data_IF_355640724858
#
_entry.id   IF_355640724858
#
_cell.length_a   1.000
_cell.length_b   1.000
_cell.length_c   1.000
_cell.angle_alpha   90.00
_cell.angle_beta   90.00
_cell.angle_gamma   90.00
#
_symmetry.space_group_name_H-M   'P 1'
#
loop_
_entity.id
_entity.type
_entity.pdbx_description
1 polymer ?
#
# COMPACT_ATOMS: atom_id res chain seq x y z
N UNK A 1 6.70 4.26 -26.49
CA UNK A 1 5.73 5.01 -25.79
C UNK A 1 5.97 4.22 -24.37
N UNK A 2 5.79 4.51 -23.12
CA UNK A 2 5.63 3.86 -21.88
C UNK A 2 4.25 3.13 -21.66
N UNK A 3 4.00 1.73 -21.21
CA UNK A 3 2.97 1.09 -21.40
C UNK A 3 2.62 0.16 -20.24
N UNK A 4 1.07 0.22 -20.37
CA UNK A 4 0.71 -0.11 -18.94
C UNK A 4 1.27 -1.73 -18.67
N UNK A 5 1.22 -2.06 -17.69
CA UNK A 5 1.84 -3.30 -16.76
C UNK A 5 0.72 -4.38 -16.38
N UNK A 6 0.75 -5.29 -16.57
CA UNK A 6 0.24 -6.43 -15.32
C UNK A 6 0.95 -7.74 -15.27
N UNK A 7 0.16 -8.67 -14.73
CA UNK A 7 0.87 -9.99 -14.07
C UNK A 7 1.12 -11.08 -15.89
N UNK A 8 2.02 -11.59 -15.50
CA UNK A 8 2.54 -12.74 -16.97
C UNK A 8 1.83 -13.80 -16.43
N UNK A 9 1.43 -14.43 -15.28
CA UNK A 9 0.83 -15.68 -14.84
C UNK A 9 0.08 -15.34 -13.18
N UNK A 10 -1.35 -15.92 -13.53
CA UNK A 10 -1.66 -16.01 -11.99
C UNK A 10 -0.91 -17.01 -10.83
N UNK A 11 -1.05 -15.98 -9.99
CA UNK A 11 -0.09 -16.61 -8.91
C UNK A 11 -1.38 -16.81 -7.58
N UNK A 12 -1.06 -17.86 -6.68
CA UNK A 12 -1.71 -18.48 -5.35
C UNK A 12 -1.09 -18.14 -4.33
N UNK A 13 -1.70 -17.67 -3.25
CA UNK A 13 -1.18 -17.71 -1.80
C UNK A 13 -2.07 -18.23 -0.37
N UNK A 14 -1.78 -18.61 0.34
CA UNK A 14 -2.81 -18.76 1.71
C UNK A 14 -2.16 -17.58 2.57
N UNK A 15 -2.98 -17.85 3.45
CA UNK A 15 -2.48 -16.60 4.75
C UNK A 15 -3.82 -16.24 5.99
N UNK A 16 -3.39 -15.73 6.98
CA UNK A 16 -4.50 -15.16 7.65
C UNK A 16 -5.06 -13.83 8.07
N UNK A 17 -6.10 -13.36 7.81
CA UNK A 17 -6.21 -11.97 8.36
C UNK A 17 -5.90 -11.57 9.10
N UNK A 18 -4.95 -10.67 9.22
CA UNK A 18 -4.72 -9.71 10.73
C UNK A 18 -6.12 -9.59 11.86
N UNK A 19 -6.85 -9.16 11.60
CA UNK A 19 -8.32 -8.78 12.09
C UNK A 19 -9.12 -10.28 12.53
N UNK A 20 -9.40 -10.56 11.66
CA UNK A 20 -10.43 -11.86 11.46
C UNK A 20 -9.52 -13.21 11.99
N UNK A 21 -8.52 -13.27 11.76
CA UNK A 21 -8.10 -14.51 11.85
C UNK A 21 -8.11 -15.87 11.31
N UNK A 22 -9.04 -15.25 10.22
CA UNK A 22 -9.48 -16.15 9.48
C UNK A 22 -8.63 -16.77 8.23
N UNK A 23 -8.16 -17.95 8.03
CA UNK A 23 -7.33 -18.16 6.78
C UNK A 23 -7.81 -17.93 5.58
N UNK A 24 -7.01 -17.08 4.74
CA UNK A 24 -7.35 -16.87 2.89
C UNK A 24 -6.49 -16.87 2.44
N UNK A 25 -7.52 -17.37 1.43
CA UNK A 25 -6.77 -17.63 0.45
C UNK A 25 -7.14 -16.82 -0.58
N UNK A 26 -6.03 -16.47 -1.44
CA UNK A 26 -5.77 -15.01 -2.42
C UNK A 26 -5.16 -15.68 -3.84
N UNK A 27 -5.86 -15.43 -5.13
CA UNK A 27 -4.94 -15.54 -6.28
C UNK A 27 -4.69 -14.01 -6.80
N UNK A 28 -3.51 -13.53 -7.00
CA UNK A 28 -3.23 -12.50 -8.30
C UNK A 28 -3.28 -13.25 -9.98
N UNK A 29 -4.17 -12.57 -10.55
CA UNK A 29 -4.35 -12.50 -12.05
C UNK A 29 -3.81 -11.95 -13.09
N UNK A 30 -3.74 -11.32 -14.22
CA UNK A 30 -3.30 -10.87 -15.00
C UNK A 30 -4.82 -10.44 -15.65
N UNK A 31 -4.99 -8.89 -15.71
CA UNK A 31 -6.11 -8.11 -16.18
C UNK A 31 -6.18 -7.44 -17.69
N UNK A 32 -7.11 -6.87 -18.08
CA UNK A 32 -6.86 -6.32 -19.58
C UNK A 32 -6.63 -4.97 -18.77
N UNK A 33 -6.14 -4.11 -19.86
CA UNK A 33 -5.60 -3.17 -19.71
C UNK A 33 -6.18 -2.16 -19.62
N UNK A 34 -6.79 -1.09 -19.04
CA UNK A 34 -7.46 0.04 -18.43
C UNK A 34 -8.62 -0.79 -16.94
N UNK A 35 -8.12 -1.99 -16.99
CA UNK A 35 -8.98 -2.47 -16.08
C UNK A 35 -9.16 -1.72 -14.21
N UNK A 36 -7.28 -1.40 -14.24
CA UNK A 36 -6.98 -0.76 -13.03
C UNK A 36 -6.94 -2.82 -11.84
N UNK A 37 -6.92 -1.93 -10.42
CA UNK A 37 -7.17 -3.16 -9.81
C UNK A 37 -8.17 -3.32 -9.20
N UNK A 38 -8.40 -4.79 -9.09
CA UNK A 38 -10.34 -5.03 -8.60
C UNK A 38 -9.56 -6.40 -7.71
N UNK A 39 -10.43 -5.99 -6.62
CA UNK A 39 -10.53 -7.28 -5.45
C UNK A 39 -12.16 -8.45 -6.24
N UNK A 40 -12.02 -9.32 -6.26
CA UNK A 40 -13.11 -10.10 -6.68
C UNK A 40 -13.61 -10.95 -5.69
N UNK A 41 -14.79 -11.34 -4.73
CA UNK A 41 -15.39 -11.74 -3.72
C UNK A 41 -15.65 -13.33 -4.18
N UNK A 42 -14.79 -13.86 -4.42
CA UNK A 42 -15.51 -15.41 -4.76
C UNK A 42 -15.62 -16.28 -3.68
N UNK A 43 -16.21 -16.00 -2.72
CA UNK A 43 -16.77 -16.80 -1.67
C UNK A 43 -18.09 -16.13 -1.64
N UNK A 44 -18.79 -15.00 -2.02
CA UNK A 44 -19.90 -14.44 -2.24
C UNK A 44 -20.49 -15.22 -3.80
N UNK A 45 -21.87 -15.11 -3.64
CA UNK A 45 -22.76 -15.64 -5.37
C UNK A 45 -23.72 -14.74 -4.96
N UNK A 46 -23.74 -13.57 -6.29
CA UNK A 46 -22.87 -13.92 -7.36
C UNK A 46 -21.45 -13.35 -6.91
N UNK A 47 -20.19 -13.81 -7.62
CA UNK A 47 -18.71 -12.84 -7.17
C UNK A 47 -19.03 -11.40 -7.23
N UNK A 48 -18.63 -10.84 -6.16
CA UNK A 48 -18.52 -9.18 -6.29
C UNK A 48 -17.29 -8.66 -6.73
N UNK A 49 -17.07 -7.58 -7.38
CA UNK A 49 -16.11 -7.06 -8.28
C UNK A 49 -16.19 -5.86 -7.46
N UNK A 50 -15.28 -5.35 -6.39
CA UNK A 50 -14.49 -4.08 -5.71
C UNK A 50 -13.05 -3.46 -6.25
N UNK A 51 -13.28 -2.37 -7.25
CA UNK A 51 -12.71 -1.56 -7.68
C UNK A 51 -11.72 -0.94 -6.50
N UNK A 52 -10.37 -0.84 -6.79
CA UNK A 52 -9.65 -0.32 -5.82
C UNK A 52 -9.25 0.79 -6.43
N UNK A 53 -10.34 1.78 -5.78
CA UNK A 53 -10.24 3.42 -5.95
C UNK A 53 -11.21 3.83 -4.66
N UNK A 54 -10.46 5.29 -4.54
CA UNK A 54 -11.02 5.86 -3.38
C UNK A 54 -11.74 6.34 -3.06
N UNK A 55 -13.06 6.28 -4.35
CA UNK A 55 -14.60 6.71 -3.97
C UNK A 55 -15.54 5.00 -3.15
N UNK A 56 -14.44 3.93 -3.50
CA UNK A 56 -15.35 3.08 -2.91
C UNK A 56 -14.47 2.49 -1.59
N UNK A 57 -13.88 3.58 -0.90
CA UNK A 57 -13.14 3.78 0.87
C UNK A 57 -14.47 3.91 1.49
N UNK A 58 -14.86 2.71 2.34
CA UNK A 58 -15.87 2.64 3.02
C UNK A 58 -15.72 2.94 4.68
N UNK A 59 -14.59 2.20 4.88
CA UNK A 59 -13.58 2.09 6.01
C UNK A 59 -12.27 2.98 6.21
N UNK A 60 -11.84 3.06 7.40
CA UNK A 60 -10.38 3.47 7.60
C UNK A 60 -9.77 3.43 8.92
N UNK A 61 -10.41 2.88 9.43
CA UNK A 61 -10.07 2.26 11.19
C UNK A 61 -9.13 1.47 10.95
N UNK A 62 -8.05 1.06 11.37
CA UNK A 62 -6.94 0.42 11.78
C UNK A 62 -6.50 -0.41 10.43
N UNK A 63 -7.13 -0.41 9.12
CA UNK A 63 -6.89 -0.46 7.93
C UNK A 63 -7.43 0.06 6.90
N UNK A 64 -7.32 0.30 5.91
CA UNK A 64 -7.78 0.83 4.69
C UNK A 64 -8.79 -0.69 3.96
N UNK A 65 -10.26 -0.09 4.31
CA UNK A 65 -11.54 -0.78 3.26
C UNK A 65 -11.96 -0.79 2.72
N UNK A 66 -12.21 -1.44 1.20
CA UNK A 66 -12.96 -1.17 -0.29
C UNK A 66 -14.46 -1.62 -0.05
N UNK A 67 -15.53 -1.32 -0.53
CA UNK A 67 -17.01 -1.50 -0.55
C UNK A 67 -17.22 -1.68 0.43
N UNK A 68 -18.81 -1.89 0.23
CA UNK A 68 -19.60 -1.81 1.75
C UNK A 68 -20.58 -3.12 1.95
N UNK A 69 -21.40 -2.92 3.35
CA UNK A 69 -21.94 -4.14 3.67
C UNK A 69 -20.79 -5.85 3.43
N UNK A 70 -21.50 -6.93 2.80
CA UNK A 70 -21.00 -8.19 2.51
C UNK A 70 -19.91 -8.39 1.73
N UNK A 71 -19.92 -7.26 0.55
CA UNK A 71 -18.75 -6.85 -0.53
C UNK A 71 -18.14 -5.79 0.07
N UNK A 72 -17.65 -6.55 1.12
CA UNK A 72 -16.13 -5.71 1.76
C UNK A 72 -15.06 -6.59 1.30
N UNK A 73 -13.78 -5.62 1.39
CA UNK A 73 -12.32 -6.12 1.46
C UNK A 73 -11.60 -5.11 2.05
N UNK A 74 -10.88 -5.58 3.57
CA UNK A 74 -10.15 -4.59 4.25
C UNK A 74 -8.61 -4.87 4.21
N UNK A 75 -7.99 -4.13 5.11
CA UNK A 75 -6.18 -4.24 4.97
C UNK A 75 -5.88 -4.67 3.19
N UNK A 76 -5.92 -3.58 2.57
CA UNK A 76 -5.46 -3.88 1.39
C UNK A 76 -4.48 -2.85 0.93
N UNK A 77 -3.62 -2.33 2.23
CA UNK A 77 -3.25 -1.52 1.70
C UNK A 77 -1.42 -1.93 1.89
N UNK A 78 -1.33 -2.95 2.09
CA UNK A 78 -0.20 -3.38 1.54
C UNK A 78 0.44 -4.29 0.43
N UNK A 79 -1.16 -5.02 -0.07
CA UNK A 79 -0.61 -5.41 -1.45
C UNK A 79 -0.99 -4.78 -2.48
N UNK A 80 -1.33 -2.83 -2.21
CA UNK A 80 -1.81 -2.15 -2.78
C UNK A 80 -0.83 -1.22 -2.92
N UNK A 81 0.27 -1.04 -1.94
CA UNK A 81 1.65 -0.41 -1.92
C UNK A 81 2.64 -1.63 -2.74
N UNK A 82 2.75 -2.80 -2.87
CA UNK A 82 3.73 -3.97 -3.53
C UNK A 82 2.86 -3.35 -4.57
N UNK A 83 1.65 -3.45 -5.77
CA UNK A 83 1.80 -2.99 -6.82
C UNK A 83 1.80 -1.90 -7.73
N UNK A 84 1.73 -0.76 -6.35
CA UNK A 84 2.61 0.80 -6.93
C UNK A 84 3.76 0.72 -6.98
N UNK A 85 4.99 -0.17 -6.11
CA UNK A 85 5.89 0.07 -5.96
C UNK A 85 6.58 -0.93 -6.84
N UNK A 86 6.11 -2.18 -7.53
CA UNK A 86 6.37 -2.89 -8.74
C UNK A 86 5.37 -2.10 -9.99
N UNK A 87 4.71 -1.10 -10.05
CA UNK A 87 4.36 -0.43 -11.43
C UNK A 87 2.95 -0.82 -12.34
N UNK A 88 2.19 -2.00 -11.40
CA UNK A 88 1.49 -3.34 -11.68
C UNK A 88 0.04 -2.11 -11.80
N UNK A 89 -0.25 -1.96 -13.33
CA UNK A 89 -1.65 -1.06 -13.60
C UNK A 89 -2.77 -1.72 -13.75
N UNK A 90 -2.74 -3.40 -14.08
CA UNK A 90 -3.74 -3.37 -13.89
C UNK A 90 -3.61 -5.12 -12.97
N UNK A 91 -4.63 -5.24 -12.65
CA UNK A 91 -4.84 -6.98 -11.89
C UNK A 91 -6.02 -7.11 -11.35
N UNK A 92 -6.60 -8.72 -11.42
CA UNK A 92 -7.55 -9.02 -10.98
C UNK A 92 -6.92 -9.51 -9.88
N UNK A 93 -7.54 -9.49 -8.35
CA UNK A 93 -7.31 -9.97 -6.87
C UNK A 93 -8.22 -10.94 -6.27
N UNK A 94 -8.53 -12.28 -6.35
CA UNK A 94 -9.34 -12.95 -6.42
C UNK A 94 -8.82 -13.52 -4.56
N UNK A 95 -10.33 -13.24 -3.94
CA UNK A 95 -9.98 -13.17 -2.75
C UNK A 95 -11.06 -13.96 -1.77
N UNK A 96 -11.36 -15.35 -1.16
CA UNK A 96 -12.13 -16.02 -0.77
C UNK A 96 -12.96 -15.55 0.95
N UNK A 97 -12.51 -14.31 1.10
CA UNK A 97 -12.68 -13.78 2.69
C UNK A 97 -12.87 -11.69 2.35
N UNK A 98 -13.38 -11.30 3.64
CA UNK A 98 -13.46 -10.26 3.21
C UNK A 98 -11.98 -9.55 3.62
N UNK A 99 -10.84 -9.72 4.13
CA UNK A 99 -9.64 -9.42 4.59
C UNK A 99 -8.56 -10.24 3.48
N UNK A 100 -7.17 -9.09 3.64
CA UNK A 100 -6.46 -9.44 2.64
C UNK A 100 -5.75 -10.11 3.94
N UNK A 101 -4.61 -11.12 3.44
CA UNK A 101 -4.04 -11.94 4.35
C UNK A 101 -3.02 -10.75 4.84
N UNK A 102 -2.65 -10.99 5.93
CA UNK A 102 -1.33 -10.11 6.60
C UNK A 102 -0.43 -10.16 6.30
N UNK A 103 -0.15 -11.99 5.70
CA UNK A 103 1.37 -12.36 5.68
C UNK A 103 2.56 -11.83 6.78
N UNK A 104 3.26 -11.67 6.31
CA UNK A 104 4.64 -11.29 7.50
C UNK A 104 4.13 -9.99 7.94
N UNK A 105 3.13 -9.17 7.99
CA UNK A 105 3.09 -7.80 8.36
C UNK A 105 3.36 -6.77 7.34
N UNK A 106 4.41 -7.22 6.13
CA UNK A 106 4.55 -6.27 5.01
C UNK A 106 4.13 -6.39 3.72
N UNK A 107 5.05 -5.69 2.83
CA UNK A 107 4.40 -5.45 1.70
C UNK A 107 5.35 -6.80 0.58
N UNK A 108 6.61 -7.30 1.75
CA UNK A 108 7.27 -8.28 1.12
C UNK A 108 7.06 -9.26 0.39
N UNK A 109 6.29 -10.43 1.29
CA UNK A 109 5.54 -11.57 0.58
C UNK A 109 4.55 -11.06 -0.64
N UNK A 110 4.07 -10.21 -0.61
CA UNK A 110 3.30 -9.45 -2.28
C UNK A 110 4.40 -9.31 -3.23
N UNK A 111 5.60 -8.54 -2.74
CA UNK A 111 6.78 -8.41 -4.20
C UNK A 111 7.20 -9.89 -4.69
N UNK A 112 7.14 -10.65 -3.38
CA UNK A 112 7.74 -12.22 -3.87
C UNK A 112 6.57 -12.89 -4.72
N UNK A 113 5.54 -12.50 -4.55
CA UNK A 113 4.27 -13.05 -5.51
C UNK A 113 4.27 -12.83 -7.08
N UNK A 114 4.59 -10.95 -6.76
CA UNK A 114 4.05 -10.34 -7.85
C UNK A 114 5.53 -10.71 -9.15
N UNK A 115 6.57 -10.75 -8.66
CA UNK A 115 7.93 -11.17 -9.44
C UNK A 115 8.23 -12.36 -9.75
N UNK A 116 7.02 -13.60 -8.93
CA UNK A 116 7.23 -14.76 -9.14
C UNK A 116 5.75 -15.11 -10.40
N UNK A 117 4.82 -14.09 -10.76
CA UNK A 117 3.68 -13.83 -11.63
C UNK A 117 4.54 -13.20 -13.05
N UNK A 118 5.95 -13.08 -12.36
CA UNK A 118 6.26 -11.96 -13.60
C UNK A 118 5.21 -10.91 -14.39
N UNK A 119 6.01 -9.69 -14.46
CA UNK A 119 5.57 -8.97 -14.88
C UNK A 119 5.48 -9.10 -17.14
N UNK A 120 4.25 -8.25 -17.50
CA UNK A 120 4.39 -8.21 -18.90
C UNK A 120 3.65 -6.35 -19.23
N UNK A 121 4.04 -5.97 -20.54
CA UNK A 121 3.87 -4.78 -20.98
C UNK A 121 2.67 -4.85 -21.21
N UNK A 122 1.53 -3.98 -21.87
CA UNK A 122 0.08 -3.98 -22.72
C UNK A 122 0.55 -3.23 -23.82
N UNK A 123 -1.05 -3.51 -24.99
CA UNK A 123 -0.69 -2.48 -25.71
C UNK A 123 -1.43 -1.15 -25.34
N UNK A 124 -1.88 -0.64 -24.21
CA UNK A 124 -2.27 0.59 -23.94
C UNK A 124 -1.36 1.77 -23.24
N UNK A 125 -0.95 2.82 -23.40
CA UNK A 125 -0.39 3.59 -22.35
C UNK A 125 -0.41 4.23 -21.29
N UNK A 126 0.63 4.09 -20.34
CA UNK A 126 0.51 4.01 -18.69
C UNK A 126 0.06 5.49 -18.95
N UNK A 127 -0.69 5.64 -18.29
CA UNK A 127 -1.26 7.14 -17.40
C UNK A 127 -0.73 7.52 -16.20
N UNK A 128 -0.15 8.60 -16.12
CA UNK A 128 0.05 9.12 -14.97
C UNK A 128 -0.78 10.34 -14.17
N UNK A 129 -1.02 10.75 -13.13
CA UNK A 129 -1.55 11.59 -12.41
C UNK A 129 -0.51 12.80 -12.44
N UNK A 130 -0.54 13.82 -12.64
CA UNK A 130 0.71 14.64 -12.67
C UNK A 130 0.49 15.93 -11.86
N UNK A 131 0.69 16.14 -10.30
CA UNK A 131 -0.12 17.01 -9.79
C UNK A 131 1.05 18.24 -9.83
N UNK A 132 0.22 19.47 -10.35
CA UNK A 132 0.86 20.99 -10.72
C UNK A 132 0.51 21.81 -9.76
N UNK A 133 -0.72 22.01 -8.63
CA UNK A 133 -0.48 22.69 -7.90
C UNK A 133 -0.39 21.95 -6.19
N UNK A 134 -0.02 22.95 -5.13
CA UNK A 134 -0.33 21.98 -3.78
C UNK A 134 -1.54 21.52 -3.41
N UNK A 135 -2.08 20.26 -2.55
CA UNK A 135 -3.23 20.06 -2.68
C UNK A 135 -2.72 19.58 -0.72
N UNK A 136 -3.40 20.65 0.60
CA UNK A 136 -3.44 19.47 1.77
C UNK A 136 -4.21 19.44 2.25
N UNK A 137 -4.76 18.32 2.87
CA UNK A 137 -5.76 18.16 3.92
C UNK A 137 -5.20 18.23 5.51
N UNK A 138 -5.90 18.33 6.32
CA UNK A 138 -5.63 18.26 7.70
C UNK A 138 -6.73 17.97 8.91
N UNK A 139 -6.26 17.02 9.64
CA UNK A 139 -7.52 16.84 10.98
C UNK A 139 -6.35 16.57 12.23
N UNK A 140 -6.45 17.38 13.07
CA UNK A 140 -5.95 18.58 14.25
C UNK A 140 -5.03 18.99 13.65
N UNK A 141 -3.70 17.88 14.27
CA UNK A 141 -2.01 18.35 13.87
C UNK A 141 -1.50 17.11 13.12
N UNK A 142 -2.41 16.63 12.52
CA UNK A 142 -2.09 15.50 11.61
C UNK A 142 -2.23 16.51 9.99
N UNK A 143 -1.30 16.37 9.18
CA UNK A 143 -1.24 16.68 8.26
C UNK A 143 -0.83 15.51 6.69
N UNK A 144 -1.78 15.66 5.49
CA UNK A 144 -1.30 15.31 4.49
C UNK A 144 -1.18 16.14 3.24
N UNK A 145 0.04 16.42 2.41
CA UNK A 145 0.11 16.89 0.88
C UNK A 145 0.67 16.01 0.36
N UNK A 146 -0.36 16.94 -1.13
CA UNK A 146 0.77 16.40 -2.46
C UNK A 146 0.95 17.42 -3.23
N UNK A 147 2.60 17.64 -3.63
CA UNK A 147 3.19 18.60 -4.24
C UNK A 147 3.59 18.53 -5.63
N UNK A 148 3.81 19.32 -6.51
CA UNK A 148 4.51 18.92 -7.63
C UNK A 148 5.72 18.50 -7.39
N UNK A 149 5.97 17.64 -7.97
CA UNK A 149 7.32 17.06 -8.45
C UNK A 149 7.62 15.72 -9.63
N UNK A 150 8.44 15.88 -9.98
CA UNK A 150 8.46 14.93 -11.51
C UNK A 150 9.27 13.85 -10.97
N UNK A 151 8.57 12.96 -10.32
CA UNK A 151 8.65 11.06 -10.07
C UNK A 151 7.44 11.34 -9.00
N UNK A 152 8.07 10.02 -8.20
CA UNK A 152 7.01 10.11 -6.51
C UNK A 152 7.89 9.67 -5.87
N UNK A 153 7.73 10.87 -5.05
CA UNK A 153 8.50 11.17 -3.85
C UNK A 153 7.51 10.80 -2.38
N UNK A 154 7.71 10.27 -1.38
CA UNK A 154 7.57 10.03 -0.04
C UNK A 154 8.27 10.21 0.95
N UNK A 155 7.71 11.64 1.70
CA UNK A 155 7.75 12.03 2.91
C UNK A 155 7.22 11.73 4.29
N UNK A 156 7.45 10.87 5.04
CA UNK A 156 6.77 10.37 6.11
C UNK A 156 7.49 11.26 7.61
N UNK A 157 6.41 11.33 8.63
CA UNK A 157 7.29 11.64 9.71
C UNK A 157 6.07 11.38 10.67
N UNK A 158 6.65 10.58 11.88
CA UNK A 158 5.59 10.11 12.74
C UNK A 158 6.32 10.60 13.91
N UNK A 159 4.77 10.75 15.08
CA UNK A 159 5.36 11.40 16.82
C UNK A 159 4.57 10.70 17.61
N UNK A 160 5.03 9.51 18.37
CA UNK A 160 4.36 8.80 19.49
C UNK A 160 5.56 9.01 20.65
N UNK A 161 4.92 9.30 21.55
CA UNK A 161 4.98 9.00 22.89
C UNK A 161 5.38 8.28 23.47
N UNK A 162 7.01 7.25 23.47
CA UNK A 162 6.93 6.28 23.60
C UNK A 162 8.72 6.33 23.57
N UNK A 163 9.15 5.87 24.44
CA UNK A 163 10.85 5.49 24.65
C UNK A 163 11.49 4.84 23.42
N UNK A 164 10.59 3.51 23.49
CA UNK A 164 10.98 2.95 21.51
C UNK A 164 11.37 4.08 20.35
N UNK A 165 10.23 4.94 20.67
CA UNK A 165 10.75 5.99 19.64
C UNK A 165 11.67 7.21 19.70
N UNK A 166 12.38 7.14 20.62
CA UNK A 166 13.63 8.19 20.66
C UNK A 166 15.13 8.14 20.39
N UNK A 167 14.60 7.16 20.02
CA UNK A 167 16.12 6.68 19.38
C UNK A 167 16.29 5.99 17.79
N UNK A 168 14.80 5.96 17.69
CA UNK A 168 14.31 5.53 16.06
C UNK A 168 14.19 7.35 15.39
N UNK A 169 14.55 6.99 13.85
CA UNK A 169 14.11 7.91 13.20
C UNK A 169 12.65 8.31 12.88
N UNK A 170 12.39 9.25 13.34
CA UNK A 170 10.85 10.18 13.23
C UNK A 170 10.75 10.16 11.64
N UNK A 171 11.42 10.41 10.77
CA UNK A 171 11.37 10.88 9.77
C UNK A 171 11.99 10.62 8.21
N UNK A 172 11.43 9.84 7.76
CA UNK A 172 12.31 9.35 6.28
C UNK A 172 11.47 10.33 5.02
N UNK A 173 12.59 9.78 3.86
CA UNK A 173 12.10 10.75 2.34
C UNK A 173 12.70 9.74 1.57
N UNK A 174 12.02 9.26 0.64
CA UNK A 174 12.64 8.67 -0.18
C UNK A 174 11.74 9.00 -1.53
N UNK A 175 12.72 8.80 -2.54
CA UNK A 175 12.31 8.98 -4.24
C UNK A 175 11.97 7.26 -4.66
N UNK A 176 10.87 7.26 -4.91
CA UNK A 176 10.20 5.87 -5.04
C UNK A 176 10.76 5.45 -6.48
N UNK A 177 11.44 4.24 -6.74
CA UNK A 177 11.40 3.45 -7.52
C UNK A 177 11.03 2.00 -7.53
N UNK A 178 11.07 1.28 -8.54
CA UNK A 178 10.95 -0.70 -8.10
C UNK A 178 12.29 -1.05 -7.03
N UNK A 179 13.13 -0.66 -7.66
CA UNK A 179 14.78 -1.01 -6.37
C UNK A 179 15.00 -0.33 -5.12
N UNK A 180 14.18 1.41 -5.27
CA UNK A 180 14.00 2.06 -3.34
C UNK A 180 12.81 1.37 -2.91
N UNK A 181 12.23 1.04 -3.55
CA UNK A 181 10.73 0.39 -2.76
C UNK A 181 11.44 -1.08 -2.15
N UNK A 182 11.39 -1.75 -3.26
CA UNK A 182 11.90 -3.20 -2.49
C UNK A 182 13.34 -3.48 -1.34
N UNK A 183 14.12 -2.58 -1.71
CA UNK A 183 15.13 -2.67 -0.81
C UNK A 183 14.88 -1.86 0.39
N UNK A 184 14.00 -0.86 0.50
CA UNK A 184 13.95 0.31 1.52
C UNK A 184 12.58 0.78 2.55
N UNK A 185 11.82 -0.42 1.35
CA UNK A 185 10.17 -0.21 2.35
C UNK A 185 9.41 -1.61 2.54
N UNK A 186 9.66 -2.12 1.18
CA UNK A 186 8.83 -3.00 1.27
C UNK A 186 8.49 -4.37 2.21
N UNK A 187 9.70 -4.62 3.10
CA UNK A 187 10.04 -5.53 4.19
C UNK A 187 9.28 -4.69 5.62
N UNK A 188 8.97 -3.68 5.69
CA UNK A 188 8.72 -2.57 6.78
C UNK A 188 7.20 -3.49 7.27
N UNK A 189 7.54 -3.57 8.55
CA UNK A 189 6.37 -4.60 9.05
C UNK A 189 5.30 -3.71 9.57
N UNK A 190 3.84 -3.82 10.17
CA UNK A 190 2.97 -3.17 10.88
C UNK A 190 3.41 -3.52 12.27
N UNK A 191 2.97 -2.80 13.05
CA UNK A 191 3.60 -2.81 14.78
C UNK A 191 2.27 -1.96 15.46
N UNK A 192 2.13 -2.63 16.91
CA UNK A 192 1.30 -2.01 17.40
C UNK A 192 1.27 -2.41 19.16
N UNK A 193 0.91 -1.68 19.88
CA UNK A 193 1.60 -1.67 21.39
C UNK A 193 0.38 -2.83 21.77
N UNK A 194 1.08 -3.38 23.02
CA UNK A 194 0.59 -4.89 23.66
C UNK A 194 -1.05 -4.46 24.11
N UNK A 195 -1.07 -2.98 24.99
CA UNK A 195 -2.56 -2.42 25.18
C UNK A 195 -3.08 -2.89 24.21
N UNK A 196 -2.93 -1.70 23.49
CA UNK A 196 -3.84 -1.71 21.49
C UNK A 196 -4.30 -3.12 21.17
N UNK A 197 -3.87 -4.07 21.19
CA UNK A 197 -3.72 -5.48 20.83
C UNK A 197 -4.96 -6.46 22.38
N UNK A 198 -4.52 -5.84 23.29
CA UNK A 198 -5.74 -6.37 23.91
C UNK A 198 -6.94 -5.73 24.08
N UNK A 199 -7.09 -4.79 23.55
CA UNK A 199 -8.37 -3.93 23.55
C UNK A 199 -9.04 -4.08 22.52
N UNK A 200 -8.35 -4.42 20.97
CA UNK A 200 -8.69 -4.97 19.80
C UNK A 200 -9.00 -6.45 19.96
N UNK A 201 -8.62 -7.09 20.95
CA UNK A 201 -8.77 -8.67 20.84
C UNK A 201 -10.08 -8.71 21.96
N UNK A 202 -10.20 -7.96 22.37
CA UNK A 202 -11.57 -7.87 23.77
C UNK A 202 -12.90 -7.55 22.76
N UNK A 203 -12.51 -6.58 21.45
CA UNK A 203 -13.69 -6.16 20.42
C UNK A 203 -13.63 -7.22 19.01
N UNK A 204 -12.84 -8.79 19.77
CA UNK A 204 -13.16 -9.62 18.12
C UNK A 204 -12.28 -8.63 16.86
N UNK A 205 -11.10 -8.29 17.42
CA UNK A 205 -10.37 -7.91 16.38
C UNK A 205 -8.65 -8.34 16.67
N UNK A 206 -7.63 -7.97 15.80
CA UNK A 206 -6.35 -8.56 15.86
C UNK A 206 -6.54 -10.13 16.06
N UNK A 207 -7.34 -10.94 15.78
CA UNK A 207 -7.07 -12.30 15.90
C UNK A 207 -6.17 -13.32 15.47
N UNK A 208 -5.36 -12.76 14.37
CA UNK A 208 -4.47 -13.11 13.70
C UNK A 208 -3.27 -12.49 13.69
N UNK A 209 -3.20 -11.16 14.94
CA UNK A 209 -1.98 -10.86 15.16
C UNK A 209 -0.88 -11.76 15.93
N UNK A 210 -0.08 -11.55 15.71
CA UNK A 210 1.39 -12.26 16.26
C UNK A 210 2.99 -11.28 15.83
N UNK A 211 3.46 -11.93 16.82
CA UNK A 211 4.89 -11.54 16.46
C UNK A 211 5.52 -11.37 15.38
N UNK A 212 5.22 -12.95 14.76
CA UNK A 212 5.34 -13.36 13.29
C UNK A 212 4.92 -12.15 12.16
N UNK A 213 3.85 -11.48 12.24
CA UNK A 213 3.18 -10.55 11.51
C UNK A 213 3.53 -8.87 11.65
N UNK A 214 4.07 -8.66 12.97
CA UNK A 214 3.64 -7.30 13.72
C UNK A 214 4.83 -7.26 14.73
N UNK A 215 5.22 -5.89 14.17
CA UNK A 215 6.22 -5.32 15.63
C UNK A 215 5.22 -4.78 16.97
N UNK A 216 5.53 -5.82 17.77
CA UNK A 216 4.73 -5.47 19.08
C UNK A 216 5.59 -5.39 20.56
N UNK A 217 4.97 -4.15 20.83
CA UNK A 217 5.93 -2.96 21.98
C UNK A 217 5.20 -3.27 22.71
N UNK A 218 6.14 -3.30 23.78
CA UNK A 218 5.33 -2.62 25.56
C UNK A 218 5.24 -1.62 25.99
N UNK A 219 5.71 -1.13 27.59
CA UNK A 219 5.67 0.09 27.68
C UNK A 219 7.24 0.63 27.25
N UNK A 220 8.18 -0.40 27.55
CA UNK A 220 9.52 0.09 27.32
C UNK A 220 10.08 -0.76 25.74
N UNK A 221 10.08 -1.58 25.23
CA UNK A 221 10.88 -2.29 24.39
C UNK A 221 10.11 -3.22 23.23
N UNK A 222 10.40 -3.49 22.39
CA UNK A 222 10.24 -4.01 21.16
C UNK A 222 9.95 -5.98 21.51
N UNK A 223 9.15 -6.70 21.90
CA UNK A 223 9.01 -8.30 22.10
C UNK A 223 9.39 -8.96 21.30
N UNK A 224 10.14 -8.84 19.81
CA UNK A 224 10.43 -9.51 18.69
C UNK A 224 11.46 -9.89 18.58
N UNK A 225 12.18 -10.99 18.97
CA UNK A 225 13.47 -11.93 19.05
C UNK A 225 14.15 -10.95 18.23
N UNK A 226 13.83 -10.81 17.13
CA UNK A 226 14.84 -10.47 15.89
C UNK A 226 14.94 -9.09 15.61
N UNK A 227 14.36 -8.21 16.64
CA UNK A 227 14.64 -6.85 16.25
C UNK A 227 14.22 -5.82 15.43
N UNK A 228 14.39 -5.19 14.65
CA UNK A 228 13.72 -4.35 13.43
C UNK A 228 14.07 -4.95 12.66
N UNK A 229 13.78 -4.62 11.30
CA UNK A 229 14.53 -5.21 9.66
C UNK A 229 15.32 -3.91 9.40
N UNK A 230 14.95 -2.79 9.59
CA UNK A 230 15.14 -1.69 9.30
C UNK A 230 15.20 -0.36 10.59
N UNK A 231 16.50 0.26 10.70
CA UNK A 231 16.56 1.07 11.94
C UNK A 231 15.85 2.33 11.96
N UNK A 232 14.70 2.74 11.16
CA UNK A 232 14.08 3.36 10.73
C UNK A 232 12.35 2.48 10.17
N UNK A 233 12.18 1.43 10.45
CA UNK A 233 11.29 0.58 10.10
C UNK A 233 9.73 0.91 9.99
N UNK A 234 9.54 1.23 11.43
CA UNK A 234 8.08 1.93 11.91
C UNK A 234 7.62 3.31 10.90
N UNK A 235 8.60 4.20 10.45
CA UNK A 235 8.60 5.55 9.81
C UNK A 235 8.03 5.05 7.81
N UNK A 236 9.12 3.57 8.02
CA UNK A 236 9.26 3.44 6.64
C UNK A 236 8.21 2.88 6.41
N UNK A 237 7.24 1.86 7.68
CA UNK A 237 5.78 1.08 7.55
C UNK A 237 4.62 2.27 7.22
N UNK A 238 4.85 3.35 8.22
CA UNK A 238 3.54 4.38 7.67
C UNK A 238 4.05 4.96 5.76
N UNK A 239 5.11 4.77 5.71
CA UNK A 239 5.49 5.44 4.25
C UNK A 239 4.49 3.97 3.02
N UNK A 240 4.90 2.88 3.61
CA UNK A 240 3.70 1.80 2.83
C UNK A 240 2.85 1.79 2.66
N UNK A 241 2.61 2.23 4.24
CA UNK A 241 0.96 2.25 4.60
C UNK A 241 0.41 3.56 3.64
N UNK A 242 1.43 4.78 3.44
CA UNK A 242 0.65 6.00 2.22
C UNK A 242 0.96 5.57 1.22
N UNK A 243 1.94 4.95 0.19
CA UNK A 243 1.69 4.06 -0.51
C UNK A 243 0.91 3.63 -1.29
N UNK A 244 0.16 2.81 -0.47
CA UNK A 244 -1.02 1.78 -1.13
C UNK A 244 -2.21 2.71 -0.54
N UNK A 245 -2.58 3.55 0.35
CA UNK A 245 -3.39 4.52 0.10
C UNK A 245 -3.23 5.40 -0.93
N UNK A 246 -2.81 5.85 -1.26
CA UNK A 246 -2.61 6.94 -2.74
C UNK A 246 -2.74 6.19 -3.68
N UNK A 247 -2.29 4.64 -3.77
CA UNK A 247 -2.25 3.96 -5.52
C UNK A 247 -3.77 3.72 -5.41
N UNK A 248 -4.88 3.76 -4.41
CA UNK A 248 -6.39 4.11 -4.35
C UNK A 248 -7.01 5.27 -5.54
N UNK A 249 -5.93 6.49 -5.53
CA UNK A 249 -6.23 7.23 -7.00
C UNK A 249 -6.14 6.11 -8.58
N UNK A 250 -6.05 4.75 -8.56
CA UNK A 250 -6.26 4.15 -9.54
C UNK A 250 -5.02 4.94 -10.85
N UNK A 251 -4.30 5.40 -10.66
CA UNK A 251 -3.33 5.69 -11.59
C UNK A 251 -1.73 5.90 -10.50
N UNK A 252 -0.56 5.75 -10.92
CA UNK A 252 0.55 6.00 -10.76
C UNK A 252 0.29 7.64 -10.17
N UNK A 253 1.23 8.57 -9.26
CA UNK A 253 0.94 10.09 -8.97
C UNK A 253 3.00 10.17 -9.43
N UNK A 254 2.62 10.99 -10.30
CA UNK A 254 3.93 12.53 -10.37
C UNK A 254 3.44 13.76 -9.49
N UNK A 255 4.09 13.58 -8.00
CA UNK A 255 4.56 14.36 -6.88
C UNK A 255 4.99 14.22 -6.11
N UNK A 256 5.25 15.06 -4.95
CA UNK A 256 6.04 14.54 -3.82
C UNK A 256 4.75 14.16 -2.57
N UNK A 257 4.85 13.25 -1.84
CA UNK A 257 3.79 13.22 -0.30
C UNK A 257 4.58 13.55 0.75
N UNK A 258 4.10 14.20 1.18
CA UNK A 258 4.57 14.57 2.84
C UNK A 258 3.64 14.53 3.78
N UNK A 259 3.15 13.52 4.36
CA UNK A 259 2.73 13.50 5.84
C UNK A 259 3.42 13.37 6.87
N UNK A 260 2.46 13.85 7.56
CA UNK A 260 2.69 13.72 9.32
C UNK A 260 1.49 13.67 10.32
N UNK A 261 1.67 12.37 10.72
CA UNK A 261 0.98 11.70 11.52
C UNK A 261 -0.54 11.25 10.84
N UNK A 262 -0.11 11.22 9.39
CA UNK A 262 -1.13 10.50 8.59
C UNK A 262 -1.39 9.58 9.11
N UNK A 263 -2.35 9.05 8.52
CA UNK A 263 -3.08 7.77 8.56
C UNK A 263 -4.15 7.26 7.62
N UNK A 264 -4.74 6.28 7.87
CA UNK A 264 -5.58 5.79 5.93
C UNK A 264 -6.56 6.84 5.65
N UNK A 265 -7.46 7.16 7.00
CA UNK A 265 -8.33 8.29 6.87
C UNK A 265 -7.84 9.77 5.91
N UNK A 266 -6.85 10.62 6.49
CA UNK A 266 -6.20 11.09 6.13
C UNK A 266 -5.74 11.14 4.45
N UNK A 267 -5.28 10.14 4.28
CA UNK A 267 -4.73 9.64 2.84
C UNK A 267 -5.53 9.04 1.81
N UNK A 268 -6.79 8.89 2.02
CA UNK A 268 -8.19 8.81 1.66
C UNK A 268 -8.40 10.48 0.99
N UNK A 269 -8.66 11.54 2.56
CA UNK A 269 -9.08 12.19 2.19
C UNK A 269 -8.34 13.12 0.94
N UNK A 270 -6.45 13.05 1.00
CA UNK A 270 -6.25 13.75 0.09
C UNK A 270 -6.15 13.07 -1.15
N UNK A 271 -6.64 11.82 -1.58
CA UNK A 271 -6.69 11.59 -2.72
C UNK A 271 -7.98 11.80 -3.44
N UNK A 272 -9.19 12.34 -2.19
CA UNK A 272 -10.39 12.57 -2.79
C UNK A 272 -10.02 14.27 -3.10
N UNK A 273 -9.72 14.74 -2.07
CA UNK A 273 -9.17 16.67 -2.70
C UNK A 273 -8.42 16.61 -3.82
N UNK A 274 -7.24 15.83 -4.04
CA UNK A 274 -7.03 16.00 -5.50
C UNK A 274 -8.09 16.00 -6.49
N UNK A 275 -8.75 14.55 -6.59
CA UNK A 275 -10.61 14.57 -7.75
C UNK A 275 -10.88 15.53 -7.43
N UNK A 276 -11.36 16.45 -6.93
CA UNK A 276 -11.93 17.36 -6.37
C UNK A 276 -11.67 19.02 -6.85
N UNK A 277 -10.06 18.98 -6.51
CA UNK A 277 -9.43 19.83 -7.55
C UNK A 277 -8.56 19.97 -8.85
N UNK A 278 -9.54 19.49 -10.03
CA UNK A 278 -9.30 19.48 -11.00
C UNK A 278 -8.19 20.38 -11.68
N UNK A 279 -8.15 21.56 -11.32
CA UNK A 279 -7.19 22.31 -11.60
C UNK A 279 -5.62 22.28 -11.62
N UNK A 280 -5.99 21.33 -10.42
CA UNK A 280 -4.20 21.77 -9.69
C UNK A 280 -3.65 20.08 -10.45
N UNK A 281 -4.13 19.07 -10.41
CA UNK A 281 -3.30 18.11 -11.58
C UNK A 281 -3.93 17.99 -13.25
N UNK A 282 -2.82 17.34 -14.19
CA UNK A 282 -3.06 16.61 -15.59
C UNK A 282 -2.88 15.17 -15.66
N UNK A 283 -3.40 14.92 -16.65
CA UNK A 283 -3.01 13.53 -17.57
C UNK A 283 -2.05 13.32 -18.05
N UNK A 284 -0.58 12.48 -17.71
CA UNK A 284 0.74 12.86 -18.11
C UNK A 284 1.11 11.29 -19.28
N UNK A 285 1.45 11.21 -20.20
CA UNK A 285 2.03 9.89 -20.92
C UNK A 285 3.44 10.08 -21.21
N UNK A 286 4.39 9.04 -21.51
CA UNK A 286 5.25 9.17 -22.08
C UNK A 286 5.94 8.27 -23.15
N UNK A 287 6.32 9.38 -24.48
CA UNK A 287 6.22 8.68 -25.50
C UNK A 287 7.68 7.95 -25.75
N UNK A 288 8.77 8.34 -24.95
CA UNK A 288 10.19 7.44 -24.51
C UNK A 288 9.54 6.82 -23.39
N UNK A 289 10.40 5.31 -22.76
CA UNK A 289 10.57 5.10 -21.52
C UNK A 289 11.51 5.89 -20.81
N UNK A 290 12.56 6.40 -21.52
CA UNK A 290 13.41 7.31 -21.04
C UNK A 290 13.53 8.73 -20.54
N UNK A 291 12.33 9.48 -20.74
CA UNK A 291 11.45 10.46 -20.48
C UNK A 291 10.53 10.29 -19.15
N UNK A 292 10.71 9.28 -19.17
CA UNK A 292 9.99 8.71 -17.47
C UNK A 292 10.15 9.10 -16.20
N UNK A 293 10.10 9.94 -15.31
CA UNK A 293 10.45 10.20 -14.14
C UNK A 293 10.54 8.58 -13.10
N UNK A 294 10.15 7.75 -13.78
CA UNK A 294 10.04 6.58 -12.53
C UNK A 294 10.91 5.27 -13.46
N UNK A 295 11.62 4.60 -12.40
CA UNK A 295 11.68 3.27 -12.94
C UNK A 295 11.43 2.05 -12.19
N UNK A 296 10.86 0.94 -12.79
CA UNK A 296 10.42 -0.30 -12.70
C UNK A 296 11.17 -1.04 -13.00
N UNK A 297 12.05 -0.76 -13.04
CA UNK A 297 13.48 -1.99 -13.72
C UNK A 297 14.07 -2.49 -12.00
N UNK A 298 13.73 -3.73 -11.80
CA UNK A 298 15.00 -4.21 -10.48
C UNK A 298 16.06 -4.55 -10.63
N UNK A 299 17.26 -5.04 -10.21
CA UNK A 299 18.71 -4.99 -10.67
C UNK A 299 18.53 -6.41 -10.14
N UNK A 300 19.46 -7.31 -11.30
CA UNK A 300 19.38 -8.84 -10.94
C UNK A 300 19.57 -9.14 -9.07
N UNK A 301 20.27 -8.44 -8.08
CA UNK A 301 19.97 -9.13 -6.82
C UNK A 301 18.92 -9.22 -6.54
N UNK A 302 18.03 -8.44 -6.77
CA UNK A 302 16.53 -7.99 -6.47
C UNK A 302 15.74 -8.85 -7.08
N UNK A 303 16.15 -9.53 -8.39
CA UNK A 303 14.64 -10.34 -8.69
C UNK A 303 15.05 -11.99 -8.41
N UNK A 304 13.43 -12.25 -8.21
CA UNK A 304 13.54 -13.82 -8.41
C UNK A 304 13.91 -14.80 -9.74
N UNK A 305 14.92 -15.48 -9.18
CA UNK A 305 15.02 -16.20 -10.15
C UNK A 305 14.14 -17.83 -10.89
#
# INVERSE_FOLDING_TARGET
MLRQRTLRESIKSTGVGLHSGNKVVIMLSPAPADTGIVFRRTDLSPVRDIPARADWVDETDLSTSLGSGEAKVTTVEHLLSALCGLGIDNAYIDIDSAEVPIMDGSAGPFVYLLQSAGVQEQARAKRFIRVTDEITVNDGDKVATLRPYNGFKVTFAIDFDHPVFEEQSRRATLDISAEAFVREISRARTFGFVHEFEYMRSRGLARGGSVDNAIVIDDYRILNDGGLRYEDEFVKHKMLDAMGDLYLAGHQLLAEYDGFKSGHALNNQLVRALFDSPQSWEWATFEDVADSPLDWTLPQDLQIA
#
